data_IF_399511057416
#
_entry.id   IF_399511057416
#
_cell.length_a   1.000
_cell.length_b   1.000
_cell.length_c   1.000
_cell.angle_alpha   90.00
_cell.angle_beta   90.00
_cell.angle_gamma   90.00
#
_symmetry.space_group_name_H-M   'P 1'
#
loop_
_entity.id
_entity.type
_entity.pdbx_description
1 polymer ?
#
# COMPACT_ATOMS: atom_id res chain seq x y z
N UNK A 1 5.00 -16.74 3.55
CA UNK A 1 4.24 -15.55 5.01
C UNK A 1 4.80 -14.45 5.77
N UNK A 2 6.50 -14.64 6.12
CA UNK A 2 6.33 -13.12 7.21
C UNK A 2 6.23 -12.16 5.90
N UNK A 3 6.49 -11.82 5.07
CA UNK A 3 6.11 -10.86 3.95
C UNK A 3 4.46 -10.15 4.53
N UNK A 4 3.44 -11.11 4.31
CA UNK A 4 2.18 -11.22 4.36
C UNK A 4 1.50 -10.28 5.41
N UNK A 5 2.07 -11.06 6.66
CA UNK A 5 2.28 -10.75 8.25
C UNK A 5 2.28 -9.27 8.37
N UNK A 6 3.80 -8.72 7.67
CA UNK A 6 3.81 -7.45 7.68
C UNK A 6 3.11 -6.47 7.07
N UNK A 7 2.34 -7.06 5.86
CA UNK A 7 1.78 -5.83 5.62
C UNK A 7 0.22 -6.11 5.95
N UNK A 8 -0.12 -7.11 6.82
CA UNK A 8 -1.01 -6.75 7.42
C UNK A 8 -0.74 -6.03 8.86
N UNK A 9 0.33 -6.30 9.37
CA UNK A 9 0.34 -5.32 10.31
C UNK A 9 0.19 -3.73 10.04
N UNK A 10 0.71 -3.87 8.93
CA UNK A 10 0.73 -2.08 8.05
C UNK A 10 -0.61 -2.03 7.84
N UNK A 11 -1.47 -2.41 7.52
CA UNK A 11 -2.92 -2.73 6.85
C UNK A 11 -3.31 -2.28 8.53
N UNK A 12 -3.70 -2.71 9.39
CA UNK A 12 -3.67 -2.40 10.71
C UNK A 12 -3.49 -1.37 11.28
N UNK A 13 -2.31 -1.34 11.24
CA UNK A 13 -1.63 0.21 11.94
C UNK A 13 -1.99 1.36 11.17
N UNK A 14 -2.41 1.61 9.52
CA UNK A 14 -2.85 2.88 8.93
C UNK A 14 -4.07 2.71 9.35
N UNK A 15 -5.06 1.78 9.75
CA UNK A 15 -6.27 1.67 10.03
C UNK A 15 -7.01 2.28 11.07
N UNK A 16 -5.63 2.45 12.26
CA UNK A 16 -5.85 2.34 13.77
C UNK A 16 -5.77 3.93 13.43
N UNK A 17 -4.67 4.48 12.80
CA UNK A 17 -4.65 5.66 12.77
C UNK A 17 -5.57 6.62 11.73
N UNK A 18 -5.86 5.91 11.24
CA UNK A 18 -7.74 6.73 10.24
C UNK A 18 -8.51 6.69 11.63
N UNK A 19 -8.71 5.69 12.46
CA UNK A 19 -9.84 5.59 13.35
C UNK A 19 -9.42 6.67 14.65
N UNK A 20 -8.50 6.98 15.26
CA UNK A 20 -7.39 8.03 16.29
C UNK A 20 -7.60 9.00 15.40
N UNK A 21 -6.98 9.57 14.00
CA UNK A 21 -7.27 10.71 13.26
C UNK A 21 -8.94 11.09 13.23
N UNK A 22 -9.38 10.09 12.93
CA UNK A 22 -10.97 10.64 12.87
C UNK A 22 -12.10 11.11 14.27
N UNK A 23 -11.65 10.28 15.43
CA UNK A 23 -11.58 11.16 17.11
C UNK A 23 -11.70 12.42 17.49
N UNK A 24 -10.25 12.58 16.88
CA UNK A 24 -9.70 13.90 16.77
C UNK A 24 -10.25 15.14 16.31
N UNK A 25 -10.86 14.69 14.60
CA UNK A 25 -11.70 15.50 13.75
C UNK A 25 -10.23 16.04 13.06
N UNK A 26 -9.54 15.24 12.80
CA UNK A 26 -8.27 15.57 12.34
C UNK A 26 -8.38 15.02 10.83
N UNK A 27 -8.94 15.73 9.51
CA UNK A 27 -9.38 15.18 8.35
C UNK A 27 -8.18 14.77 7.46
N UNK A 28 -7.44 15.94 7.49
CA UNK A 28 -6.16 15.51 6.77
C UNK A 28 -5.29 14.20 7.41
N UNK A 29 -5.21 13.71 8.52
CA UNK A 29 -4.53 12.48 8.43
C UNK A 29 -5.54 11.54 8.12
N UNK A 30 -6.52 11.59 8.38
CA UNK A 30 -7.55 10.49 7.88
C UNK A 30 -7.25 9.87 6.52
N UNK A 31 -7.58 11.31 5.62
CA UNK A 31 -7.17 11.27 3.95
C UNK A 31 -5.72 10.40 4.30
N UNK A 32 -4.86 10.94 4.51
CA UNK A 32 -3.17 10.57 4.61
C UNK A 32 -3.24 9.39 5.15
N UNK A 33 -3.79 8.49 5.93
CA UNK A 33 -4.21 7.77 6.11
C UNK A 33 -4.42 6.36 5.55
N UNK A 34 -5.87 6.73 5.13
CA UNK A 34 -6.49 5.94 4.22
C UNK A 34 -5.68 5.50 2.84
N UNK A 35 -5.53 6.75 1.90
CA UNK A 35 -4.46 6.24 1.01
C UNK A 35 -3.62 5.88 1.37
N UNK A 36 -3.22 6.36 2.12
CA UNK A 36 -1.44 4.82 2.62
C UNK A 36 -2.43 3.60 2.70
N UNK A 37 -3.42 3.00 3.55
CA UNK A 37 -4.01 1.73 3.26
C UNK A 37 -4.18 1.74 1.87
N UNK A 38 -4.54 2.38 1.45
CA UNK A 38 -5.29 1.41 0.06
C UNK A 38 -4.10 1.49 -0.94
N UNK A 39 -2.79 2.07 -0.98
CA UNK A 39 -1.22 1.80 -1.76
C UNK A 39 -0.68 0.53 -0.97
N UNK A 40 -1.07 0.11 -0.02
CA UNK A 40 -0.67 -0.88 1.02
C UNK A 40 -1.33 -2.75 0.56
N UNK A 41 -2.80 -2.10 0.55
CA UNK A 41 -3.55 -3.35 -0.18
C UNK A 41 -2.96 -3.74 -1.78
N UNK A 42 -2.89 -2.80 -2.26
CA UNK A 42 -2.61 -3.00 -3.67
C UNK A 42 -1.48 -4.26 -3.67
N UNK A 43 -0.17 -3.60 -2.85
CA UNK A 43 0.98 -3.92 -2.58
C UNK A 43 1.22 -5.30 -2.39
N UNK A 44 0.27 -5.66 -1.30
CA UNK A 44 -0.35 -6.76 -0.29
C UNK A 44 -0.58 -7.41 -1.71
N UNK A 45 -1.25 -7.73 -1.92
CA UNK A 45 -2.41 -8.27 -3.20
C UNK A 45 -1.30 -9.03 -4.13
N UNK A 46 -0.28 -7.70 -4.75
CA UNK A 46 0.43 -8.18 -5.59
C UNK A 46 1.80 -8.60 -5.08
N UNK A 47 2.08 -8.60 -4.06
CA UNK A 47 2.89 -9.06 -2.97
C UNK A 47 2.82 -10.35 -2.99
N UNK A 48 1.19 -10.86 -2.94
CA UNK A 48 0.77 -12.32 -2.26
C UNK A 48 1.38 -13.34 -3.55
N UNK A 49 2.05 -13.23 -4.52
CA UNK A 49 2.70 -14.11 -5.46
C UNK A 49 2.07 -15.89 -5.69
N UNK A 50 0.87 -15.77 -5.25
CA UNK A 50 0.19 -17.10 -5.40
C UNK A 50 0.68 -18.03 -4.43
N UNK A 51 1.31 -17.55 -3.15
CA UNK A 51 1.23 -18.33 -1.84
C UNK A 51 -0.40 -18.02 -1.62
N UNK A 52 -1.33 -19.35 -1.21
CA UNK A 52 -2.11 -19.63 -0.88
C UNK A 52 -2.69 -19.29 0.64
N UNK A 53 -1.59 -19.50 1.54
CA UNK A 53 -1.54 -18.91 2.90
C UNK A 53 -1.50 -17.42 2.96
N UNK A 54 -0.91 -16.84 2.06
CA UNK A 54 -0.82 -15.36 1.95
C UNK A 54 -1.50 -14.76 1.41
N UNK A 55 -2.51 -15.36 0.63
CA UNK A 55 -3.67 -14.51 -0.14
C UNK A 55 -5.02 -14.67 1.00
N UNK A 56 -5.15 -15.80 1.70
CA UNK A 56 -6.66 -15.88 2.76
C UNK A 56 -5.76 -15.28 3.52
N UNK A 57 -4.92 -15.08 4.66
CA UNK A 57 -4.70 -13.76 5.37
C UNK A 57 -4.90 -12.36 5.11
N UNK A 58 -4.70 -11.85 3.78
CA UNK A 58 -4.86 -10.93 3.53
C UNK A 58 -6.18 -10.39 2.99
N UNK A 59 -7.09 -11.56 2.42
CA UNK A 59 -8.55 -11.69 2.48
C UNK A 59 -9.20 -11.62 3.80
N UNK A 60 -8.94 -12.41 4.51
CA UNK A 60 -9.96 -12.23 5.87
C UNK A 60 -8.98 -10.80 6.76
N UNK A 61 -8.26 -10.14 6.37
CA UNK A 61 -7.84 -8.86 6.91
C UNK A 61 -8.60 -8.00 6.32
N UNK A 62 -8.69 -7.68 5.05
CA UNK A 62 -8.80 -6.90 4.33
C UNK A 62 -10.76 -6.82 4.31
N UNK A 63 -11.47 -8.09 4.16
CA UNK A 63 -12.62 -8.17 4.51
C UNK A 63 -13.11 -7.70 6.09
N UNK A 64 -12.54 -7.79 6.93
CA UNK A 64 -12.62 -7.15 8.55
C UNK A 64 -12.34 -6.09 8.50
N UNK A 65 -11.54 -4.70 7.55
CA UNK A 65 -11.31 -4.07 7.49
C UNK A 65 -12.55 -2.73 6.34
N UNK A 66 -13.06 -3.70 5.63
CA UNK A 66 -14.60 -3.22 5.03
C UNK A 66 -15.40 -3.20 5.88
N UNK A 67 -15.59 -3.71 7.19
CA UNK A 67 -16.62 -3.56 8.20
C UNK A 67 -16.12 -2.33 8.93
N UNK A 68 -15.00 -1.94 9.04
CA UNK A 68 -14.47 -1.08 10.07
C UNK A 68 -14.34 0.69 8.85
N UNK A 69 -13.88 0.29 7.98
CA UNK A 69 -14.32 1.49 7.02
C UNK A 69 -15.48 1.78 6.97
N UNK A 70 -16.66 0.59 6.32
CA UNK A 70 -18.39 1.44 6.29
C UNK A 70 -18.62 1.46 8.11
N UNK A 71 -18.54 1.44 8.50
CA UNK A 71 -19.12 2.31 10.39
C UNK A 71 -18.17 3.74 10.23
N UNK A 72 -17.15 3.52 10.02
CA UNK A 72 -16.25 5.28 9.84
C UNK A 72 -17.03 6.29 8.86
N UNK A 73 -17.38 5.19 7.23
CA UNK A 73 -18.25 6.43 6.21
C UNK A 73 -19.10 7.48 7.42
N UNK A 74 -19.51 7.34 8.27
CA UNK A 74 -20.23 8.69 8.86
C UNK A 74 -19.93 9.29 10.15
N UNK A 75 -18.72 8.79 10.60
CA UNK A 75 -17.65 9.42 11.10
C UNK A 75 -16.82 10.47 11.19
N UNK A 76 -16.35 10.11 9.73
CA UNK A 76 -15.59 10.79 9.37
C UNK A 76 -15.77 12.17 9.17
N UNK A 77 -14.18 13.31 9.16
CA UNK A 77 -15.16 14.24 8.32
C UNK A 77 -15.88 14.50 7.03
N UNK A 78 -16.19 15.59 6.34
CA UNK A 78 -16.89 15.98 5.05
C UNK A 78 -15.67 15.65 4.21
N UNK A 79 -14.72 16.57 4.72
CA UNK A 79 -13.48 16.64 3.40
C UNK A 79 -12.84 14.90 3.36
N UNK A 80 -13.13 14.35 4.47
CA UNK A 80 -12.33 12.92 4.35
C UNK A 80 -13.31 11.59 3.76
N UNK A 81 -14.59 12.38 3.20
CA UNK A 81 -15.27 11.40 2.58
C UNK A 81 -15.02 10.42 1.26
N UNK A 82 -14.30 11.07 0.45
CA UNK A 82 -13.83 10.70 -0.43
C UNK A 82 -12.52 9.49 -0.65
N UNK A 83 -11.55 10.17 0.40
CA UNK A 83 -10.47 9.22 0.71
C UNK A 83 -11.23 7.62 1.14
N UNK A 84 -12.13 7.63 2.07
CA UNK A 84 -13.18 6.38 2.83
C UNK A 84 -13.67 5.95 1.63
N UNK A 85 -14.36 6.57 0.51
CA UNK A 85 -14.38 5.92 -0.32
C UNK A 85 -13.74 5.27 -1.75
N UNK A 86 -12.53 5.79 -1.62
CA UNK A 86 -11.56 5.10 -2.30
C UNK A 86 -11.29 3.98 -1.35
N UNK A 87 -10.58 4.36 0.03
CA UNK A 87 -10.08 2.66 0.82
C UNK A 87 -11.44 2.05 0.31
N UNK A 88 -12.40 2.06 0.61
CA UNK A 88 -13.81 0.79 0.20
C UNK A 88 -14.15 0.48 -1.22
N UNK A 89 -13.61 1.28 -1.91
CA UNK A 89 -13.34 0.74 -3.49
C UNK A 89 -12.33 -0.10 -3.66
N UNK A 90 -10.65 0.27 -3.38
CA UNK A 90 -9.52 -0.27 -3.39
C UNK A 90 -9.81 -1.81 -2.39
N UNK A 91 -10.59 -2.00 -1.36
CA UNK A 91 -10.50 -2.65 -0.74
C UNK A 91 -11.70 -3.99 -1.63
N UNK A 92 -12.37 -3.55 -2.04
CA UNK A 92 -13.30 -4.45 -2.55
C UNK A 92 -12.66 -4.72 -4.23
N UNK A 93 -12.13 -4.24 -4.94
CA UNK A 93 -11.18 -4.47 -6.05
C UNK A 93 -10.20 -5.46 -5.64
N UNK A 94 -9.69 -5.13 -4.29
CA UNK A 94 -8.65 -6.60 -3.96
C UNK A 94 -9.09 -7.45 -3.70
N UNK A 95 -10.79 -8.20 -3.02
CA UNK A 95 -10.84 -9.15 -2.51
C UNK A 95 -11.27 -9.62 -3.81
N UNK A 96 -11.77 -9.27 -5.04
CA UNK A 96 -12.46 -9.87 -6.35
C UNK A 96 -11.22 -9.99 -6.82
N UNK A 97 -9.90 -9.53 -7.02
CA UNK A 97 -8.62 -9.70 -7.52
C UNK A 97 -7.63 -11.46 -6.01
N UNK A 98 -8.10 -11.19 -5.40
CA UNK A 98 -7.54 -12.64 -4.29
C UNK A 98 -8.65 -13.89 -5.15
N UNK A 99 -9.99 -13.39 -4.90
CA UNK A 99 -10.66 -14.56 -5.56
C UNK A 99 -10.91 -15.09 -6.70
N UNK A 100 -10.48 -14.21 -8.15
CA UNK A 100 -9.86 -14.66 -9.32
C UNK A 100 -8.11 -15.33 -9.21
N UNK A 101 -7.42 -14.94 -8.23
CA UNK A 101 -6.16 -15.33 -8.21
C UNK A 101 -6.07 -17.03 -7.60
N UNK A 102 -6.92 -17.46 -6.56
CA UNK A 102 -7.31 -18.77 -6.33
C UNK A 102 -8.19 -20.05 -7.31
N UNK A 103 -8.98 -18.99 -8.04
CA UNK A 103 -9.88 -19.71 -9.22
C UNK A 103 -8.51 -20.34 -10.41
N UNK A 104 -7.92 -19.49 -10.67
CA UNK A 104 -6.67 -19.99 -11.47
C UNK A 104 -5.89 -20.99 -11.05
N UNK A 105 -5.62 -20.66 -9.30
CA UNK A 105 -4.88 -21.66 -9.21
C UNK A 105 -5.51 -23.11 -8.93
N UNK A 106 -6.65 -23.67 -9.35
CA UNK A 106 -7.46 -24.73 -8.50
C UNK A 106 -7.80 -25.84 -9.88
N UNK A 107 -7.57 -25.62 -10.94
CA UNK A 107 -8.45 -26.18 -12.19
C UNK A 107 -7.22 -26.09 -13.55
N UNK A 108 -6.66 -27.30 -14.16
CA UNK A 108 -6.67 -27.46 -15.53
C UNK A 108 -6.28 -26.67 -16.23
N UNK A 109 -4.75 -27.41 -16.76
CA UNK A 109 -4.30 -26.72 -17.91
C UNK A 109 -5.02 -27.16 -19.10
N UNK A 110 -5.18 -26.35 -20.29
CA UNK A 110 -5.43 -26.35 -21.68
C UNK A 110 -4.15 -25.84 -22.54
N UNK A 111 -3.30 -26.83 -22.97
CA UNK A 111 -2.47 -26.47 -23.89
C UNK A 111 -3.34 -26.35 -25.57
N UNK A 112 -3.86 -24.77 -25.44
CA UNK A 112 -4.14 -25.00 -26.52
C UNK A 112 -3.58 -23.77 -27.13
N UNK A 113 -2.09 -23.67 -27.66
CA UNK A 113 -1.56 -23.47 -27.88
C UNK A 113 -1.62 -23.57 -29.73
N UNK A 114 -2.36 -22.31 -30.65
CA UNK A 114 -2.29 -22.53 -32.03
C UNK A 114 -0.36 -21.77 -32.16
N UNK A 115 0.32 -22.71 -32.78
CA UNK A 115 1.66 -22.72 -33.05
C UNK A 115 1.42 -21.46 -34.34
N UNK A 116 2.22 -20.39 -33.67
CA UNK A 116 2.23 -19.22 -34.64
C UNK A 116 3.45 -19.32 -35.40
N UNK A 117 3.06 -19.63 -37.20
CA UNK A 117 4.31 -20.01 -37.98
C UNK A 117 5.04 -18.91 -37.75
N UNK A 118 6.79 -19.47 -38.21
CA UNK A 118 7.54 -18.03 -38.37
C UNK A 118 7.18 -17.85 -39.39
N UNK A 119 8.00 -16.46 -40.06
CA UNK A 119 8.08 -15.67 -40.66
C UNK A 119 7.52 -14.35 -40.94
N UNK A 120 8.12 -13.34 -40.70
CA UNK A 120 8.70 -12.49 -41.87
C UNK A 120 9.17 -10.59 -41.48
N UNK A 121 10.35 -10.55 -41.81
CA UNK A 121 11.13 -9.54 -41.52
C UNK A 121 10.16 -7.96 -41.59
N UNK A 122 10.69 -7.34 -40.45
CA UNK A 122 10.54 -6.04 -40.76
C UNK A 122 11.90 -5.58 -40.40
N UNK A 123 12.51 -4.42 -41.05
CA UNK A 123 14.07 -3.41 -40.82
C UNK A 123 14.23 -3.03 -40.19
N UNK A 124 15.37 -2.75 -39.45
CA UNK A 124 15.81 -1.77 -38.71
C UNK A 124 15.49 -0.50 -38.44
N UNK A 125 15.05 0.21 -37.76
CA UNK A 125 15.10 1.33 -37.96
C UNK A 125 16.30 2.48 -37.31
N UNK A 126 17.19 3.29 -37.85
CA UNK A 126 18.82 3.86 -37.31
C UNK A 126 17.96 4.81 -36.14
N UNK A 127 18.89 4.74 -35.13
CA UNK A 127 19.29 5.46 -34.10
C UNK A 127 18.88 6.50 -34.09
N UNK A 128 18.08 7.40 -33.62
CA UNK A 128 18.07 8.89 -34.23
C UNK A 128 19.74 9.11 -32.85
N UNK A 129 20.89 9.58 -33.24
CA UNK A 129 21.58 10.64 -32.47
C UNK A 129 21.46 11.79 -31.64
N UNK A 130 22.31 11.62 -30.77
CA UNK A 130 22.26 13.05 -30.29
C UNK A 130 21.33 13.91 -29.38
N UNK A 131 20.98 14.01 -28.28
CA UNK A 131 21.09 15.42 -27.48
C UNK A 131 21.78 15.31 -26.08
N UNK A 132 22.57 16.16 -26.45
CA UNK A 132 23.15 16.94 -25.31
C UNK A 132 22.61 16.64 -23.75
N UNK A 133 22.72 15.85 -22.57
CA UNK A 133 22.63 16.28 -21.39
C UNK A 133 23.13 16.86 -20.26
N UNK A 134 22.92 18.36 -20.19
CA UNK A 134 23.61 19.51 -19.34
C UNK A 134 23.42 18.74 -17.78
N UNK A 135 24.83 18.37 -17.26
CA UNK A 135 25.58 18.61 -16.07
C UNK A 135 24.39 19.34 -15.16
N UNK A 136 23.87 18.91 -14.10
CA UNK A 136 23.53 20.25 -13.20
C UNK A 136 24.40 19.85 -12.25
N UNK A 137 24.69 21.31 -12.23
CA UNK A 137 25.91 21.82 -11.00
C UNK A 137 25.13 21.42 -9.39
N UNK A 138 25.93 20.43 -8.71
CA UNK A 138 26.48 20.29 -7.69
C UNK A 138 25.16 21.11 -6.16
N UNK A 139 24.62 19.78 -5.73
CA UNK A 139 23.90 19.90 -4.35
C UNK A 139 24.72 19.31 -3.38
N UNK A 140 25.08 20.28 -2.98
CA UNK A 140 26.11 20.20 -1.17
C UNK A 140 25.70 19.51 -0.35
N UNK A 141 25.84 18.50 0.34
CA UNK A 141 25.51 17.65 1.55
C UNK A 141 25.95 18.66 2.82
N UNK A 142 25.07 19.49 2.82
CA UNK A 142 25.28 20.56 4.28
C UNK A 142 23.78 20.10 5.31
N UNK A 143 24.06 18.97 5.82
CA UNK A 143 24.03 18.97 6.96
C UNK A 143 23.89 17.98 8.40
N UNK A 144 24.76 18.26 9.19
CA UNK A 144 25.23 18.09 9.94
C UNK A 144 23.99 18.02 11.70
N UNK A 145 23.95 17.19 11.94
CA UNK A 145 23.41 17.19 13.48
C UNK A 145 24.53 17.06 14.13
N UNK A 146 25.10 18.17 14.73
CA UNK A 146 25.38 18.18 16.75
C UNK A 146 24.87 17.89 16.84
N UNK A 147 24.53 17.12 17.99
CA UNK A 147 25.17 17.57 19.17
C UNK A 147 23.86 18.25 19.99
N UNK A 148 22.59 17.90 20.56
CA UNK A 148 22.41 18.31 21.96
C UNK A 148 22.24 17.04 23.20
N UNK A 149 23.23 17.12 23.60
CA UNK A 149 23.19 16.81 24.83
C UNK A 149 21.74 17.04 25.81
N UNK A 150 21.30 16.17 26.79
CA UNK A 150 20.38 16.32 27.58
C UNK A 150 19.36 15.79 28.54
N UNK A 151 20.35 14.86 29.19
CA UNK A 151 18.96 13.90 30.41
C UNK A 151 18.48 14.88 31.51
N UNK A 152 17.58 15.72 31.25
CA UNK A 152 17.12 16.31 32.77
C UNK A 152 15.71 15.30 33.08
N UNK A 153 16.03 14.43 34.08
CA UNK A 153 15.22 13.42 34.09
C UNK A 153 14.80 14.16 35.95
N UNK A 154 13.70 15.15 36.13
CA UNK A 154 13.47 15.48 37.54
C UNK A 154 12.94 14.22 38.44
N UNK A 155 13.40 14.55 39.69
CA UNK A 155 13.37 13.73 40.79
C UNK A 155 11.91 13.26 41.07
N UNK A 156 11.23 11.85 41.78
CA UNK A 156 10.26 11.52 42.38
C UNK A 156 9.84 12.64 43.86
N UNK A 157 9.17 13.46 44.15
CA UNK A 157 9.22 14.01 45.47
C UNK A 157 8.24 13.00 45.79
N UNK A 158 8.65 12.08 46.91
CA UNK A 158 8.15 11.42 47.76
C UNK A 158 7.43 12.56 48.82
N UNK A 159 6.05 12.45 49.12
CA UNK A 159 5.04 13.17 49.87
C UNK A 159 4.81 11.97 51.30
N UNK A 160 5.52 12.37 52.56
CA UNK A 160 4.93 12.11 53.42
C UNK A 160 3.69 12.11 53.99
#
# INVERSE_FOLDING_TARGET
MARAEAEVDRLEARLDEAQQASAAGDAAAVEAALEAYSSIVIEAVAGSGGDPAATVAIEVTVTRHVVVLTALVDRVPAPAREAIQNALSSSTKALEDLDETRKKGSGGGNPDDPAVPTGTDKPAKPSPAGRDRPTPPGWSNGNDPKESQGPDNPEPSKRQ
#
